data_IF_313776023344
#
_entry.id   IF_313776023344
#
_cell.length_a   1.000
_cell.length_b   1.000
_cell.length_c   1.000
_cell.angle_alpha   90.00
_cell.angle_beta   90.00
_cell.angle_gamma   90.00
#
_symmetry.space_group_name_H-M   'P 1'
#
loop_
_entity.id
_entity.type
_entity.pdbx_description
1 polymer ?
#
# COMPACT_ATOMS: atom_id res chain seq x y z
N UNK A 1 2.48 56.66 -7.34
CA UNK A 1 1.54 55.56 -7.62
C UNK A 1 1.98 54.30 -8.99
N UNK A 2 2.36 53.45 -8.16
CA UNK A 2 3.02 52.04 -8.71
C UNK A 2 1.60 51.34 -8.72
N UNK A 3 1.00 50.62 -9.29
CA UNK A 3 0.09 49.38 -9.22
C UNK A 3 0.51 48.54 -9.26
N UNK A 4 0.24 47.29 -7.81
CA UNK A 4 0.88 46.02 -8.07
C UNK A 4 0.35 45.08 -8.73
N UNK A 5 0.32 44.60 -9.94
CA UNK A 5 0.10 43.10 -10.58
C UNK A 5 -0.23 42.54 -9.81
N UNK A 6 -1.55 41.86 -9.27
CA UNK A 6 -2.15 40.57 -8.83
C UNK A 6 -1.64 39.32 -9.67
N UNK A 7 -0.70 38.99 -9.56
CA UNK A 7 -0.30 37.48 -9.79
C UNK A 7 -1.47 36.14 -9.71
N UNK A 8 -1.92 35.97 -10.33
CA UNK A 8 -3.33 35.03 -10.54
C UNK A 8 -3.06 33.31 -10.56
N UNK A 9 -2.93 33.00 -9.06
CA UNK A 9 -2.58 31.63 -9.24
C UNK A 9 -3.56 30.43 -9.99
N UNK A 10 -2.66 30.34 -10.92
CA UNK A 10 -3.42 29.31 -11.91
C UNK A 10 -3.72 28.13 -10.91
N UNK A 11 -5.09 27.67 -10.62
CA UNK A 11 -5.29 26.47 -10.20
C UNK A 11 -5.63 25.49 -11.33
N UNK A 12 -4.51 24.76 -11.34
CA UNK A 12 -4.59 23.30 -12.30
C UNK A 12 -5.33 22.89 -11.87
N UNK A 13 -6.66 22.40 -12.71
CA UNK A 13 -7.68 21.96 -12.24
C UNK A 13 -7.06 20.25 -12.53
N UNK A 14 -6.90 19.53 -11.21
CA UNK A 14 -6.69 18.24 -11.23
C UNK A 14 -8.15 17.44 -12.27
N UNK A 15 -7.35 17.14 -13.51
CA UNK A 15 -8.52 16.40 -14.11
C UNK A 15 -9.00 14.92 -13.33
N UNK A 16 -9.99 14.55 -13.10
CA UNK A 16 -11.07 13.70 -12.27
C UNK A 16 -10.37 12.56 -12.58
N UNK A 17 -9.56 11.77 -12.16
CA UNK A 17 -9.12 10.17 -13.00
C UNK A 17 -9.97 9.72 -12.59
N UNK A 18 -11.34 9.03 -13.41
CA UNK A 18 -12.28 8.21 -13.06
C UNK A 18 -11.83 7.04 -13.23
N UNK A 19 -12.38 6.20 -11.66
CA UNK A 19 -11.99 4.73 -11.84
C UNK A 19 -10.91 4.29 -10.69
N UNK A 20 -10.65 3.82 -10.33
CA UNK A 20 -10.06 2.83 -9.46
C UNK A 20 -8.26 2.70 -9.94
N UNK A 21 -7.70 3.46 -9.11
CA UNK A 21 -6.37 3.65 -9.60
C UNK A 21 -5.39 3.38 -8.35
N UNK A 22 -4.22 3.35 -8.82
CA UNK A 22 -3.10 2.97 -7.43
C UNK A 22 -1.77 3.43 -8.02
N UNK A 23 -0.61 3.31 -7.12
CA UNK A 23 0.48 3.61 -7.54
C UNK A 23 1.83 2.97 -6.00
N UNK A 24 2.48 1.92 -6.43
CA UNK A 24 3.50 1.54 -5.31
C UNK A 24 4.51 3.23 -5.12
N UNK A 25 4.51 3.16 -3.51
CA UNK A 25 5.51 4.62 -3.47
C UNK A 25 6.57 4.01 -3.12
N UNK A 26 6.55 2.70 -2.67
CA UNK A 26 7.91 1.78 -2.50
C UNK A 26 7.76 0.64 -2.79
N UNK A 27 8.86 -0.25 -3.49
CA UNK A 27 8.53 -1.54 -4.16
C UNK A 27 9.86 -2.37 -3.70
N UNK A 28 10.49 -1.86 -2.28
CA UNK A 28 11.86 -2.87 -1.89
C UNK A 28 11.25 -3.84 -0.58
N UNK A 29 11.51 -5.02 -0.36
CA UNK A 29 11.33 -5.24 0.83
C UNK A 29 12.04 -4.48 2.06
N UNK A 30 12.44 -4.97 3.02
CA UNK A 30 13.09 -4.07 4.46
C UNK A 30 14.48 -3.35 4.25
N UNK A 31 15.58 -3.64 2.95
CA UNK A 31 16.33 -2.99 2.55
C UNK A 31 15.87 -2.33 1.28
N UNK A 32 16.17 -0.62 1.32
CA UNK A 32 15.85 -0.39 0.21
C UNK A 32 17.01 -0.17 -0.46
N UNK A 33 16.80 0.38 -1.92
CA UNK A 33 18.40 0.60 -2.64
C UNK A 33 18.46 2.45 -2.92
N UNK A 34 19.45 2.75 -3.82
CA UNK A 34 19.60 4.00 -4.39
C UNK A 34 17.84 4.25 -5.34
N UNK A 35 17.15 3.12 -5.63
CA UNK A 35 16.29 3.07 -6.84
C UNK A 35 14.59 3.11 -6.15
N UNK A 36 14.89 2.26 -5.19
CA UNK A 36 13.69 1.10 -4.78
C UNK A 36 13.01 1.54 -3.31
N UNK A 37 12.30 2.29 -2.65
CA UNK A 37 12.51 2.43 -1.23
C UNK A 37 11.73 1.40 -0.91
N UNK A 38 11.39 1.41 0.63
CA UNK A 38 10.19 0.05 1.39
C UNK A 38 8.81 0.59 1.19
N UNK A 39 8.43 -0.22 1.13
CA UNK A 39 6.88 -1.03 0.84
C UNK A 39 6.18 0.25 1.26
N UNK A 40 5.43 0.77 0.11
CA UNK A 40 3.85 1.62 0.70
C UNK A 40 3.42 1.70 -0.87
N UNK A 41 1.59 1.89 -0.46
CA UNK A 41 0.84 1.59 -1.76
C UNK A 41 -0.04 2.72 -1.64
N UNK A 42 -0.34 3.37 -2.40
CA UNK A 42 -1.51 4.39 -2.52
C UNK A 42 -2.77 3.55 -3.40
N UNK A 43 -3.82 4.28 -3.01
CA UNK A 43 -4.73 3.55 -3.51
C UNK A 43 -5.98 4.85 -3.62
N UNK A 44 -6.02 4.81 -4.75
CA UNK A 44 -7.09 6.22 -5.44
C UNK A 44 -8.96 5.98 -5.99
N UNK A 45 -9.63 6.30 -5.55
CA UNK A 45 -10.80 6.16 -6.36
C UNK A 45 -12.12 7.76 -5.92
N UNK A 46 -12.04 7.87 -6.99
CA UNK A 46 -12.79 9.35 -6.82
C UNK A 46 -11.97 10.36 -6.11
N UNK A 47 -12.83 10.58 -4.78
CA UNK A 47 -11.96 11.71 -3.89
C UNK A 47 -11.53 11.19 -2.89
N UNK A 48 -11.68 9.41 -2.54
CA UNK A 48 -10.93 8.60 -1.53
C UNK A 48 -9.96 8.82 -1.64
N UNK A 49 -9.05 8.88 -0.95
CA UNK A 49 -7.17 8.33 -0.79
C UNK A 49 -6.69 7.34 -0.01
N UNK A 50 -6.41 6.94 0.03
CA UNK A 50 -6.06 5.66 0.76
C UNK A 50 -4.35 5.14 1.14
N UNK A 51 -3.53 5.12 1.72
CA UNK A 51 -2.58 5.01 2.15
C UNK A 51 -2.51 3.36 2.36
N UNK A 52 -1.58 1.83 2.02
CA UNK A 52 -1.51 0.72 2.64
C UNK A 52 0.01 1.02 2.75
N UNK A 53 0.78 0.32 3.93
CA UNK A 53 1.50 0.37 4.47
C UNK A 53 2.10 2.47 4.26
N UNK A 54 3.56 2.71 5.30
CA UNK A 54 3.60 3.79 5.63
C UNK A 54 5.71 3.60 5.71
N UNK A 55 5.88 2.37 5.07
CA UNK A 55 7.60 2.55 4.62
C UNK A 55 8.35 3.91 3.84
N UNK A 56 9.08 3.97 3.89
CA UNK A 56 9.97 4.93 3.19
C UNK A 56 9.69 6.41 3.39
N UNK A 57 9.71 6.91 2.67
CA UNK A 57 9.10 8.82 2.66
C UNK A 57 7.98 9.10 2.34
N UNK A 58 6.70 9.01 2.82
CA UNK A 58 5.75 8.65 2.09
C UNK A 58 5.46 10.42 1.92
N UNK A 59 5.25 10.81 2.66
CA UNK A 59 4.78 12.83 2.06
C UNK A 59 5.65 12.91 0.77
N UNK A 60 7.15 12.61 0.78
CA UNK A 60 7.74 13.26 -0.80
C UNK A 60 7.07 12.30 -1.96
N UNK A 61 6.65 10.73 -1.66
CA UNK A 61 6.34 9.83 -2.83
C UNK A 61 4.89 10.49 -3.04
N UNK A 62 4.05 10.66 -1.87
CA UNK A 62 2.79 11.56 -2.91
C UNK A 62 2.64 13.07 -3.68
N UNK A 63 3.59 13.63 -3.01
CA UNK A 63 3.93 14.53 -3.71
C UNK A 63 4.89 14.64 -5.40
N UNK A 64 5.33 13.45 -5.20
CA UNK A 64 5.74 12.76 -6.83
C UNK A 64 4.84 12.59 -7.63
N UNK A 65 3.81 12.23 -7.05
CA UNK A 65 2.84 12.01 -7.70
C UNK A 65 1.54 12.68 -7.76
N UNK A 66 1.96 14.22 -7.70
CA UNK A 66 1.30 15.32 -7.30
C UNK A 66 0.02 15.04 -6.76
N UNK A 67 0.21 14.27 -5.66
CA UNK A 67 -0.97 14.25 -4.32
C UNK A 67 -0.73 15.33 -3.40
N UNK A 68 -1.64 15.72 -2.84
CA UNK A 68 -2.05 16.19 -1.71
C UNK A 68 -1.99 15.65 -0.43
N UNK A 69 -0.97 15.50 0.55
CA UNK A 69 -0.75 14.03 1.32
C UNK A 69 -2.20 15.13 2.38
N UNK A 70 -2.47 16.10 2.64
CA UNK A 70 -3.48 16.55 3.61
C UNK A 70 -5.25 15.77 3.26
N UNK A 71 -5.30 15.08 2.04
CA UNK A 71 -6.57 14.74 1.30
C UNK A 71 -6.21 13.16 1.51
N UNK A 72 -5.43 12.60 2.12
CA UNK A 72 -5.53 11.30 3.06
C UNK A 72 -6.69 10.96 3.49
N UNK A 73 -7.50 9.86 3.09
CA UNK A 73 -8.44 9.50 3.64
C UNK A 73 -8.68 8.59 4.99
N UNK A 74 -7.54 7.67 4.67
CA UNK A 74 -7.16 7.00 5.60
C UNK A 74 -5.91 6.38 5.72
N UNK A 75 -5.23 5.60 6.72
CA UNK A 75 -3.77 5.00 6.47
C UNK A 75 -4.37 3.39 7.01
N UNK A 76 -3.76 2.35 6.19
CA UNK A 76 -3.81 0.91 6.84
C UNK A 76 -2.46 0.53 7.15
N UNK A 77 -2.27 0.34 8.19
CA UNK A 77 -0.85 -0.78 8.92
C UNK A 77 -0.95 -2.42 8.72
N UNK A 78 -0.12 -3.10 7.65
CA UNK A 78 -0.75 -3.79 7.20
C UNK A 78 -0.06 -4.94 8.65
N UNK A 79 0.99 -4.20 8.80
CA UNK A 79 1.36 -5.20 10.11
C UNK A 79 3.03 -4.02 10.46
N UNK A 80 3.40 -4.47 11.49
CA UNK A 80 4.65 -3.28 12.58
C UNK A 80 5.93 -4.05 12.00
N UNK A 81 6.55 -4.72 11.06
CA UNK A 81 7.57 -4.57 10.95
C UNK A 81 8.18 -3.10 10.28
N UNK A 82 9.32 -2.54 10.39
CA UNK A 82 9.71 -1.31 10.03
C UNK A 82 9.65 -0.53 9.26
N UNK A 83 9.59 -1.75 8.47
CA UNK A 83 9.76 -1.25 6.65
C UNK A 83 8.20 -0.80 5.87
N UNK A 84 7.02 -1.43 7.05
CA UNK A 84 5.68 -0.92 6.59
C UNK A 84 5.47 -0.16 7.71
N UNK A 85 5.91 0.50 8.68
CA UNK A 85 5.14 1.66 9.79
C UNK A 85 6.13 2.43 9.94
N UNK A 86 7.15 3.30 9.67
CA UNK A 86 8.92 3.59 10.57
C UNK A 86 7.98 5.33 9.86
N UNK A 87 7.82 5.00 8.35
CA UNK A 87 7.56 6.31 8.06
C UNK A 87 6.21 7.03 8.91
N UNK A 88 5.28 6.31 9.40
CA UNK A 88 3.81 7.09 10.05
C UNK A 88 4.49 8.27 11.00
N UNK A 89 4.96 8.38 11.56
CA UNK A 89 5.27 9.63 12.60
C UNK A 89 6.02 10.38 11.61
N UNK A 90 6.66 10.00 11.04
CA UNK A 90 7.08 11.56 10.13
C UNK A 90 5.94 11.95 8.76
N UNK A 91 4.97 11.23 8.50
CA UNK A 91 3.84 11.80 7.75
C UNK A 91 3.10 12.27 8.91
N UNK A 92 2.43 11.71 9.94
CA UNK A 92 1.52 12.60 10.83
C UNK A 92 2.43 13.76 11.09
N UNK A 93 3.54 14.24 11.72
CA UNK A 93 4.07 15.54 11.69
C UNK A 93 4.17 16.24 10.43
N UNK A 94 3.99 15.47 9.16
CA UNK A 94 3.96 16.50 7.94
C UNK A 94 2.72 16.74 7.93
N UNK A 95 1.83 16.17 8.08
CA UNK A 95 0.26 16.68 8.30
C UNK A 95 -0.07 17.82 9.33
N UNK A 96 0.30 17.42 10.31
CA UNK A 96 0.45 18.81 11.59
C UNK A 96 1.02 20.09 10.95
N UNK A 97 2.34 20.25 10.58
CA UNK A 97 2.42 21.26 9.90
C UNK A 97 1.97 22.44 8.40
N UNK A 98 1.29 20.63 7.56
CA UNK A 98 0.61 21.12 6.49
C UNK A 98 -1.06 21.98 7.19
N UNK A 99 -1.27 21.75 8.68
CA UNK A 99 -2.76 21.84 9.21
C UNK A 99 -3.53 21.22 8.49
N UNK A 100 -3.71 19.95 8.51
CA UNK A 100 -4.63 19.10 8.14
C UNK A 100 -5.45 19.29 9.77
N UNK A 101 -6.62 19.25 9.01
CA UNK A 101 -7.98 19.55 10.50
C UNK A 101 -8.87 18.77 10.48
N UNK A 102 -9.20 17.82 9.66
CA UNK A 102 -10.03 16.20 9.09
C UNK A 102 -9.42 15.47 10.10
N UNK A 103 -9.97 14.39 10.52
CA UNK A 103 -9.25 13.47 11.34
C UNK A 103 -8.72 12.40 10.37
N UNK A 104 -7.45 11.68 10.67
CA UNK A 104 -7.08 10.52 9.63
C UNK A 104 -7.23 9.51 10.59
N UNK A 105 -8.49 8.46 10.51
CA UNK A 105 -7.90 7.07 10.72
C UNK A 105 -6.86 6.44 9.92
N UNK A 106 -6.37 5.39 11.61
CA UNK A 106 -5.61 4.74 10.68
C UNK A 106 -5.95 3.49 11.21
N UNK A 107 -5.90 2.64 10.38
CA UNK A 107 -6.87 0.76 10.52
C UNK A 107 -5.24 0.05 10.81
N UNK A 108 -5.77 -0.80 11.33
CA UNK A 108 -4.29 -1.83 11.37
C UNK A 108 -5.06 -3.21 12.50
N UNK A 109 -4.53 -4.45 12.35
CA UNK A 109 -5.20 -5.20 13.09
C UNK A 109 -4.82 -5.02 14.71
N UNK A 110 -5.60 -6.07 15.61
CA UNK A 110 -6.10 -5.49 17.00
C UNK A 110 -4.24 -5.44 17.79
N UNK A 111 -3.96 -6.39 17.26
CA UNK A 111 -2.31 -6.74 17.83
C UNK A 111 -1.61 -6.18 17.95
N UNK A 112 -1.75 -4.86 16.75
CA UNK A 112 -0.96 -3.94 16.37
C UNK A 112 -1.62 -2.40 16.93
N UNK A 113 -2.18 -2.41 17.64
CA UNK A 113 -3.19 -0.78 18.35
C UNK A 113 -1.76 -0.76 19.73
N UNK A 114 -1.04 -1.27 20.60
CA UNK A 114 -0.50 -0.72 21.69
C UNK A 114 1.35 -0.14 20.65
N UNK A 115 1.56 -0.87 19.60
CA UNK A 115 2.53 -0.83 19.06
C UNK A 115 2.14 0.77 18.26
N UNK A 116 1.51 0.66 17.40
CA UNK A 116 0.78 1.92 16.56
C UNK A 116 0.71 3.20 17.47
N UNK A 117 -0.16 3.16 18.11
CA UNK A 117 -0.33 4.61 19.36
C UNK A 117 1.37 4.56 19.93
N UNK A 118 2.03 3.89 20.86
CA UNK A 118 3.16 3.75 21.13
C UNK A 118 4.36 4.72 20.09
N UNK A 119 4.04 4.17 19.12
CA UNK A 119 5.33 5.11 17.83
C UNK A 119 4.84 6.28 18.08
N UNK A 120 3.38 6.23 17.74
CA UNK A 120 3.31 8.24 18.12
C UNK A 120 3.51 8.59 19.50
N UNK A 121 3.25 8.32 20.33
CA UNK A 121 3.36 8.77 21.17
C UNK A 121 4.94 8.94 21.61
N UNK A 122 5.81 8.55 21.55
CA UNK A 122 7.22 8.12 21.42
C UNK A 122 7.73 10.06 20.71
N UNK A 123 6.92 10.12 19.78
CA UNK A 123 7.17 11.61 19.41
C UNK A 123 6.39 12.85 19.28
N UNK A 124 5.44 12.22 20.41
CA UNK A 124 4.63 13.40 20.80
C UNK A 124 3.49 13.74 19.66
N UNK A 125 2.83 12.94 19.17
CA UNK A 125 2.04 13.00 17.71
C UNK A 125 0.68 12.97 17.82
N UNK A 126 0.00 12.05 19.09
CA UNK A 126 -1.10 11.88 19.12
C UNK A 126 -1.55 13.27 20.61
N UNK A 127 -1.29 14.17 20.32
CA UNK A 127 -1.21 14.95 21.10
C UNK A 127 -1.83 16.69 20.21
N UNK A 128 -2.09 17.61 20.81
CA UNK A 128 -3.04 18.66 20.24
C UNK A 128 -3.26 18.64 18.59
N UNK A 129 -4.81 19.32 17.86
CA UNK A 129 -4.26 19.60 16.94
C UNK A 129 -4.68 18.75 15.49
N UNK A 130 -4.31 17.27 15.82
CA UNK A 130 -4.61 16.68 14.34
C UNK A 130 -5.63 14.97 14.99
N UNK A 131 -6.84 15.06 15.03
CA UNK A 131 -7.72 14.02 15.26
C UNK A 131 -7.15 12.37 14.35
N UNK A 132 -6.41 11.61 15.57
CA UNK A 132 -5.83 10.23 14.75
C UNK A 132 -6.60 9.22 15.55
N UNK A 133 -7.79 8.71 15.20
CA UNK A 133 -8.73 7.53 15.53
C UNK A 133 -7.95 6.33 14.85
N UNK A 134 -7.79 5.77 15.66
CA UNK A 134 -6.57 4.13 15.71
C UNK A 134 -7.86 3.05 15.85
N UNK A 135 -8.32 2.52 14.64
CA UNK A 135 -8.72 1.30 14.81
C UNK A 135 -8.37 -0.05 14.48
N UNK A 136 -8.43 -0.81 15.57
CA UNK A 136 -8.31 -2.67 15.77
C UNK A 136 -8.91 -3.51 14.75
N UNK A 137 -8.61 -4.27 14.00
CA UNK A 137 -9.48 -4.97 13.15
C UNK A 137 -9.13 -6.50 13.86
N UNK A 138 -10.08 -7.02 13.60
CA UNK A 138 -9.78 -8.67 13.94
C UNK A 138 -10.40 -9.00 12.56
N UNK A 139 -9.39 -10.12 11.50
CA UNK A 139 -9.26 -10.11 10.09
C UNK A 139 -10.03 -11.43 9.93
N UNK A 140 -11.22 -11.54 9.14
CA UNK A 140 -11.20 -12.79 8.93
C UNK A 140 -11.50 -12.53 7.17
N UNK A 141 -11.72 -13.83 6.69
CA UNK A 141 -11.58 -13.18 5.31
C UNK A 141 -12.93 -12.63 4.67
N UNK A 142 -12.62 -11.47 4.07
CA UNK A 142 -13.56 -10.26 3.51
C UNK A 142 -14.42 -9.63 4.51
N UNK A 143 -13.22 -9.56 5.28
CA UNK A 143 -13.70 -8.22 6.75
C UNK A 143 -13.93 -7.26 6.12
N UNK A 144 -14.83 -6.18 6.03
CA UNK A 144 -15.11 -4.57 5.29
C UNK A 144 -14.24 -3.99 6.72
N UNK A 145 -13.27 -2.92 5.86
CA UNK A 145 -12.42 -2.34 6.61
C UNK A 145 -12.60 -0.62 6.17
N UNK A 146 -12.92 -0.72 5.63
CA UNK A 146 -13.39 1.19 5.15
C UNK A 146 -14.77 0.99 4.14
N UNK A 147 -15.26 1.90 4.26
CA UNK A 147 -16.74 1.71 2.51
C UNK A 147 -16.69 3.43 2.54
N UNK A 148 -16.53 4.01 1.76
CA UNK A 148 -16.84 5.07 1.04
C UNK A 148 -17.75 5.47 -0.15
N UNK A 149 -18.19 6.58 -0.55
CA UNK A 149 -18.57 6.87 -1.31
C UNK A 149 -18.41 5.65 -3.41
N UNK A 150 -17.11 6.02 -2.80
CA UNK A 150 -16.20 5.68 -4.20
C UNK A 150 -15.18 4.48 -4.14
N UNK A 151 -15.04 4.14 -2.58
CA UNK A 151 -14.42 2.65 -2.66
C UNK A 151 -14.81 1.86 -1.66
N UNK A 152 -14.28 0.84 -1.52
CA UNK A 152 -14.69 -0.23 -0.55
C UNK A 152 -13.20 -1.12 -0.21
N UNK A 153 -12.90 -1.42 1.12
CA UNK A 153 -12.06 -1.84 1.30
C UNK A 153 -12.06 -3.08 2.15
N UNK A 154 -11.68 -4.52 1.46
CA UNK A 154 -11.81 -5.31 2.52
C UNK A 154 -10.43 -6.26 2.94
N UNK A 155 -10.35 -6.95 3.84
CA UNK A 155 -9.31 -7.64 4.37
C UNK A 155 -9.38 -8.97 4.86
N UNK A 156 -8.47 -9.70 4.43
CA UNK A 156 -7.57 -10.86 4.85
C UNK A 156 -6.68 -10.87 5.62
N UNK A 157 -6.74 -11.98 6.94
CA UNK A 157 -5.36 -12.64 7.47
C UNK A 157 -4.59 -12.88 6.43
N UNK A 158 -3.59 -13.18 6.64
CA UNK A 158 -2.52 -13.60 5.09
C UNK A 158 -1.14 -14.24 6.64
N UNK A 159 -0.37 -14.97 6.01
CA UNK A 159 1.00 -15.82 6.68
C UNK A 159 1.83 -15.29 6.52
N UNK A 160 2.66 -14.70 7.60
CA UNK A 160 4.09 -14.14 7.42
C UNK A 160 4.75 -14.51 8.99
N UNK A 161 5.03 -15.71 8.65
CA UNK A 161 5.51 -15.67 10.22
C UNK A 161 4.50 -16.11 11.27
N UNK A 162 5.07 -15.94 12.29
CA UNK A 162 4.32 -15.05 13.34
C UNK A 162 3.76 -13.89 13.95
N UNK A 163 4.07 -12.80 12.83
CA UNK A 163 3.41 -12.10 12.85
C UNK A 163 1.88 -11.62 12.07
N UNK A 164 1.27 -11.15 13.15
CA UNK A 164 -0.06 -10.88 12.48
C UNK A 164 0.03 -10.03 11.36
N UNK A 165 -1.07 -10.29 10.13
CA UNK A 165 -0.74 -9.41 8.99
C UNK A 165 -2.00 -9.26 8.35
N UNK A 166 -1.94 -8.51 7.23
CA UNK A 166 -3.46 -7.97 6.47
C UNK A 166 -3.10 -8.46 5.24
N UNK A 167 -3.70 -8.73 4.30
CA UNK A 167 -4.18 -8.63 2.81
C UNK A 167 -4.97 -7.66 2.75
N UNK A 168 -5.38 -6.73 1.36
CA UNK A 168 -6.57 -6.26 1.61
C UNK A 168 -6.57 -5.82 0.17
N UNK A 169 -7.71 -5.80 -0.06
CA UNK A 169 -8.52 -5.58 -1.46
C UNK A 169 -9.48 -4.12 -1.45
N UNK A 170 -9.17 -3.80 -2.36
CA UNK A 170 -9.96 -2.28 -2.98
C UNK A 170 -10.74 -2.25 -3.72
N UNK A 171 -12.11 -1.83 -4.08
CA UNK A 171 -13.05 -2.11 -5.38
C UNK A 171 -13.75 -0.58 -5.30
N UNK A 172 -13.83 -0.70 -6.18
CA UNK A 172 -14.24 0.39 -7.22
C UNK A 172 -14.87 0.60 -8.69
N UNK A 173 -16.25 1.20 -9.26
CA UNK A 173 -16.69 1.01 -10.50
C UNK A 173 -16.17 -0.50 -11.06
N UNK A 174 -16.25 -1.83 -10.81
CA UNK A 174 -16.27 -2.96 -11.12
C UNK A 174 -14.88 -3.19 -11.24
N UNK A 175 -13.49 -2.24 -10.34
CA UNK A 175 -12.53 -2.65 -10.88
C UNK A 175 -11.88 -3.14 -9.26
N UNK A 176 -10.76 -4.25 -9.34
CA UNK A 176 -10.31 -4.05 -7.93
C UNK A 176 -8.79 -4.54 -8.15
N UNK A 177 -8.01 -4.10 -7.28
CA UNK A 177 -6.29 -3.78 -6.68
C UNK A 177 -6.46 -4.98 -5.17
N UNK A 178 -5.75 -6.05 -5.22
CA UNK A 178 -5.22 -6.62 -4.15
C UNK A 178 -3.77 -6.28 -3.76
N UNK A 179 -3.68 -5.56 -2.42
CA UNK A 179 -2.39 -6.20 -2.09
C UNK A 179 -1.94 -6.59 -0.94
N UNK A 180 -1.33 -7.94 -1.20
CA UNK A 180 -0.89 -9.15 0.04
C UNK A 180 -0.07 -8.67 0.57
N UNK A 181 0.44 -7.85 1.01
CA UNK A 181 1.29 -7.24 1.93
C UNK A 181 2.37 -8.65 2.24
N UNK A 182 3.15 -8.51 3.01
CA UNK A 182 4.40 -9.78 3.41
C UNK A 182 3.59 -10.77 3.41
N UNK A 183 3.46 -11.91 2.65
CA UNK A 183 3.29 -13.18 3.12
C UNK A 183 3.71 -14.43 2.28
N UNK A 184 3.86 -15.99 2.98
CA UNK A 184 4.09 -16.93 2.07
C UNK A 184 2.67 -16.97 1.04
N UNK A 185 2.53 -18.01 0.62
CA UNK A 185 1.61 -18.50 -0.15
C UNK A 185 0.49 -19.12 0.92
N UNK A 186 -0.58 -18.36 0.87
CA UNK A 186 -1.80 -18.98 1.18
C UNK A 186 -2.80 -18.70 0.68
N UNK A 187 -4.30 -19.29 1.20
CA UNK A 187 -5.51 -19.52 0.76
C UNK A 187 -5.91 -18.55 0.85
N UNK A 188 -6.00 -17.67 1.66
CA UNK A 188 -6.24 -16.81 2.13
C UNK A 188 -6.32 -15.73 1.34
N UNK A 189 -4.87 -15.72 0.78
CA UNK A 189 -4.66 -14.35 -0.27
C UNK A 189 -5.36 -14.92 -1.32
N UNK A 190 -5.31 -16.20 -2.24
CA UNK A 190 -5.69 -16.54 -3.43
C UNK A 190 -7.39 -16.25 -3.27
N UNK A 191 -7.92 -16.44 -2.42
CA UNK A 191 -9.45 -15.79 -2.04
C UNK A 191 -9.81 -14.69 -1.69
N UNK A 192 -8.86 -13.72 -1.25
CA UNK A 192 -9.07 -12.04 -1.47
C UNK A 192 -9.14 -11.58 -3.17
N UNK A 193 -7.75 -12.57 -3.54
CA UNK A 193 -7.72 -11.92 -4.46
C UNK A 193 -8.87 -12.39 -5.67
N UNK A 194 -9.53 -13.33 -5.87
CA UNK A 194 -10.17 -13.99 -6.64
C UNK A 194 -11.05 -13.09 -7.47
N UNK A 195 -10.81 -13.22 -9.00
CA UNK A 195 -11.05 -12.49 -9.72
C UNK A 195 -10.83 -11.44 -10.08
N UNK A 196 -9.95 -10.55 -9.24
CA UNK A 196 -9.51 -8.96 -9.23
C UNK A 196 -8.58 -8.45 -10.19
N UNK A 197 -9.10 -7.76 -10.61
CA UNK A 197 -8.54 -6.67 -11.73
C UNK A 197 -7.07 -7.11 -11.71
N UNK A 198 -6.61 -6.49 -10.35
CA UNK A 198 -4.77 -6.81 -10.40
C UNK A 198 -4.54 -7.25 -9.09
N UNK A 199 -3.46 -8.48 -8.99
CA UNK A 199 -2.82 -8.54 -7.90
C UNK A 199 -1.22 -7.55 -7.58
N UNK A 200 -1.07 -7.15 -6.66
CA UNK A 200 0.02 -6.56 -6.01
C UNK A 200 0.73 -7.76 -5.35
N UNK A 201 1.77 -8.28 -5.46
CA UNK A 201 1.79 -9.43 -4.50
C UNK A 201 3.36 -9.27 -4.29
N UNK A 202 3.82 -8.89 -3.07
CA UNK A 202 5.41 -9.71 -2.95
C UNK A 202 6.34 -10.41 -3.76
N UNK A 203 7.12 -10.56 -3.42
CA UNK A 203 8.15 -11.54 -4.47
C UNK A 203 9.74 -11.25 -3.44
N UNK A 204 9.97 -11.78 -2.46
CA UNK A 204 11.09 -10.96 -1.47
C UNK A 204 12.16 -12.14 -1.66
N UNK A 205 11.71 -13.05 -2.03
CA UNK A 205 12.75 -14.46 -2.40
C UNK A 205 12.87 -15.31 -3.68
N UNK A 206 14.42 -15.31 -3.71
CA UNK A 206 14.66 -16.24 -4.82
C UNK A 206 14.03 -17.58 -5.59
N UNK A 207 14.26 -18.35 -3.96
CA UNK A 207 14.10 -19.29 -3.53
C UNK A 207 12.79 -19.70 -2.39
N UNK A 208 12.17 -20.38 -2.38
CA UNK A 208 10.97 -21.00 -1.24
C UNK A 208 11.70 -20.81 -0.10
N UNK A 209 10.93 -20.15 1.16
CA UNK A 209 11.94 -19.80 2.27
C UNK A 209 11.29 -20.93 2.82
N UNK A 210 11.93 -21.81 4.08
CA UNK A 210 11.73 -23.07 4.76
C UNK A 210 10.73 -22.10 5.89
N UNK A 211 11.14 -20.99 6.78
CA UNK A 211 10.67 -20.22 7.58
C UNK A 211 9.04 -20.13 7.16
N UNK A 212 8.95 -19.64 6.38
CA UNK A 212 7.43 -19.65 6.17
C UNK A 212 6.96 -18.10 5.67
N UNK A 213 8.01 -17.12 5.48
CA UNK A 213 7.49 -15.83 6.06
C UNK A 213 7.31 -14.58 5.10
N UNK A 214 8.15 -15.35 3.54
CA UNK A 214 7.43 -14.66 2.13
C UNK A 214 7.10 -15.54 1.19
N UNK A 215 6.91 -15.05 -0.03
CA UNK A 215 6.50 -15.67 -0.92
C UNK A 215 7.93 -15.65 -2.35
N UNK A 216 8.59 -16.15 -3.40
CA UNK A 216 9.18 -16.38 -4.30
C UNK A 216 8.02 -15.41 -5.62
N UNK A 217 8.73 -14.93 -6.47
CA UNK A 217 8.16 -14.68 -7.89
C UNK A 217 7.16 -15.81 -8.84
N UNK A 218 7.70 -16.92 -8.53
CA UNK A 218 6.85 -18.19 -8.97
C UNK A 218 5.88 -18.26 -8.29
N UNK A 219 5.75 -18.57 -6.76
CA UNK A 219 4.57 -18.52 -6.07
C UNK A 219 3.50 -17.63 -5.81
N UNK A 220 3.83 -16.16 -6.16
CA UNK A 220 3.53 -15.33 -6.56
C UNK A 220 2.63 -15.35 -8.24
N UNK A 221 3.36 -15.69 -8.77
CA UNK A 221 2.70 -16.22 -9.89
C UNK A 221 1.42 -17.06 -10.15
N UNK A 222 1.72 -18.27 -9.34
CA UNK A 222 0.99 -19.73 -8.80
C UNK A 222 -0.54 -19.16 -8.05
N UNK A 223 -0.47 -17.97 -7.40
CA UNK A 223 -1.48 -17.61 -6.36
C UNK A 223 -1.99 -16.63 -7.42
N UNK A 224 -1.74 -15.89 -7.96
CA UNK A 224 -2.27 -15.23 -9.76
C UNK A 224 -3.30 -15.88 -10.53
N UNK A 225 -2.48 -17.33 -10.64
CA UNK A 225 -3.22 -18.21 -11.14
C UNK A 225 -4.50 -18.62 -10.76
N UNK A 226 -4.45 -19.41 -9.74
CA UNK A 226 -5.51 -19.64 -8.68
C UNK A 226 -6.55 -19.02 -8.57
N UNK A 227 -6.22 -17.42 -8.80
CA UNK A 227 -7.13 -16.64 -7.85
C UNK A 227 -8.05 -15.91 -9.55
N UNK A 228 -7.26 -16.16 -10.43
CA UNK A 228 -7.54 -15.90 -12.03
C UNK A 228 -7.87 -14.29 -11.96
N UNK A 229 -6.46 -13.67 -11.68
CA UNK A 229 -6.11 -12.27 -11.56
C UNK A 229 -6.31 -11.63 -13.42
N UNK A 230 -6.62 -10.46 -13.41
CA UNK A 230 -5.94 -9.87 -14.73
C UNK A 230 -4.75 -9.95 -15.23
N UNK A 231 -3.83 -9.48 -13.68
CA UNK A 231 -2.68 -9.04 -13.90
C UNK A 231 -1.66 -9.01 -12.63
N UNK A 232 -0.93 -9.13 -12.53
CA UNK A 232 0.18 -9.38 -11.61
C UNK A 232 1.08 -8.47 -11.76
N UNK A 233 1.16 -7.14 -10.50
CA UNK A 233 2.44 -6.82 -10.32
C UNK A 233 3.40 -7.27 -8.77
N UNK A 234 4.71 -7.22 -9.60
CA UNK A 234 5.29 -7.85 -8.41
C UNK A 234 5.94 -6.70 -7.52
N UNK A 235 5.70 -6.55 -6.41
CA UNK A 235 6.25 -5.55 -5.38
C UNK A 235 6.67 -6.50 -3.86
N UNK A 236 7.69 -5.24 -3.46
CA UNK A 236 8.81 -6.30 -2.03
C UNK A 236 9.23 -6.61 -2.29
N UNK A 237 9.95 -6.35 -3.53
CA UNK A 237 11.24 -7.10 -4.42
C UNK A 237 12.65 -7.17 -3.22
N UNK A 238 13.11 -8.21 -2.58
CA UNK A 238 14.26 -8.18 -1.97
C UNK A 238 15.36 -7.71 -2.33
N UNK A 239 16.09 -6.86 -2.02
CA UNK A 239 17.49 -6.62 -1.95
C UNK A 239 18.09 -6.78 -3.44
N UNK A 240 18.40 -8.22 -2.65
CA UNK A 240 19.43 -9.19 -3.77
C UNK A 240 18.86 -9.67 -4.76
N UNK A 241 17.79 -9.60 -5.16
CA UNK A 241 16.76 -9.39 -6.28
C UNK A 241 17.01 -8.46 -7.49
N UNK A 242 17.15 -7.16 -6.85
CA UNK A 242 17.37 -5.75 -7.45
C UNK A 242 17.86 -6.06 -8.90
N UNK A 243 18.70 -6.45 -9.03
CA UNK A 243 19.99 -6.77 -9.92
C UNK A 243 19.21 -7.74 -11.02
N UNK A 244 17.99 -8.76 -10.90
CA UNK A 244 17.54 -9.87 -11.27
C UNK A 244 15.85 -9.50 -11.84
N UNK A 245 15.17 -8.58 -11.76
CA UNK A 245 13.69 -8.17 -12.07
C UNK A 245 13.45 -9.09 -13.34
N UNK A 246 14.19 -8.93 -14.09
CA UNK A 246 13.73 -9.71 -15.31
C UNK A 246 13.55 -10.86 -15.24
N UNK A 247 14.12 -11.91 -14.87
CA UNK A 247 14.38 -13.23 -14.11
C UNK A 247 13.16 -13.52 -13.33
N UNK A 248 12.68 -12.44 -12.21
CA UNK A 248 11.75 -12.67 -11.40
C UNK A 248 10.32 -12.58 -11.97
N UNK A 249 10.22 -11.51 -13.32
CA UNK A 249 9.21 -11.37 -14.10
C UNK A 249 8.96 -12.62 -14.92
N UNK A 250 10.20 -13.17 -15.75
CA UNK A 250 9.79 -14.48 -15.86
C UNK A 250 9.49 -15.78 -15.61
N UNK A 251 9.93 -15.78 -14.49
CA UNK A 251 9.44 -16.86 -13.33
C UNK A 251 8.31 -16.63 -13.57
N UNK A 252 7.25 -15.69 -12.67
CA UNK A 252 5.87 -15.32 -12.68
C UNK A 252 5.21 -15.51 -13.27
N UNK A 253 5.91 -15.00 -14.63
CA UNK A 253 5.16 -14.99 -15.87
C UNK A 253 4.50 -16.86 -16.50
N UNK A 254 5.82 -17.36 -16.10
CA UNK A 254 5.56 -18.73 -16.34
C UNK A 254 4.19 -19.50 -15.08
N UNK A 255 4.50 -19.37 -13.99
CA UNK A 255 3.40 -19.64 -13.14
C UNK A 255 2.01 -19.01 -13.58
N UNK A 256 1.99 -18.04 -13.63
CA UNK A 256 0.93 -17.41 -13.82
C UNK A 256 -0.15 -17.58 -15.22
N UNK A 257 0.59 -17.67 -16.36
CA UNK A 257 0.22 -17.64 -17.69
C UNK A 257 -0.11 -16.46 -17.92
N UNK A 258 -0.29 -15.39 -17.74
CA UNK A 258 -0.84 -13.96 -17.69
C UNK A 258 -0.16 -12.59 -17.81
N UNK A 259 -0.36 -11.43 -17.91
CA UNK A 259 0.30 -10.06 -17.42
C UNK A 259 1.17 -10.11 -16.31
N UNK A 260 2.64 -9.59 -15.65
CA UNK A 260 3.59 -9.46 -15.24
C UNK A 260 4.38 -8.85 -15.22
N UNK A 261 4.26 -7.41 -14.64
CA UNK A 261 5.61 -6.49 -14.19
C UNK A 261 6.01 -6.25 -12.97
N UNK A 262 6.82 -6.15 -12.81
CA UNK A 262 7.64 -5.77 -11.28
C UNK A 262 7.24 -3.80 -11.35
N UNK A 263 6.47 -3.58 -10.23
CA UNK A 263 6.11 -2.38 -9.95
C UNK A 263 7.43 -1.51 -10.10
N UNK A 264 6.46 -0.22 -10.81
CA UNK A 264 7.72 0.87 -10.48
C UNK A 264 6.89 2.36 -9.67
N UNK A 265 7.88 2.27 -8.93
CA UNK A 265 7.59 3.19 -8.20
C UNK A 265 6.91 4.66 -8.67
N UNK A 266 6.50 5.67 -8.08
CA UNK A 266 5.49 6.71 -8.28
C UNK A 266 4.94 6.73 -9.35
N UNK A 267 4.44 5.75 -10.51
CA UNK A 267 3.77 5.44 -11.20
C UNK A 267 2.44 5.14 -10.99
N UNK A 268 1.74 5.39 -12.07
CA UNK A 268 -0.16 5.30 -11.59
C UNK A 268 -0.34 4.07 -12.74
N UNK A 269 -1.07 3.59 -12.16
CA UNK A 269 -1.66 2.04 -12.94
C UNK A 269 -3.01 2.13 -12.40
N UNK A 270 -4.04 1.87 -13.63
CA UNK A 270 -5.35 1.32 -13.40
C UNK A 270 -5.30 0.57 -13.26
N UNK A 271 -6.84 0.03 -12.49
CA UNK A 271 -7.24 -1.45 -12.64
C UNK A 271 -7.86 -1.42 -13.89
#
# INVERSE_FOLDING_TARGET
MRRRRAGGRATVAATAIRGLTFACLGSSGAVPSATRDTTAVVVRAGATLVLLDVGGSPVQKLRRLALDPVRLSAVVVTHTHPDHVYGLPALVQSLLILRRRDPLPIHCRVEHLPLVERLLDLFGLRWEGLALPIHGVEPRAGTRLLETRDLVLTVAPNVHGSMPNLAVRADAGGRSVVYSSDTRPCPEVSLLARKATVLVHEATFARPNPAGWHSTAREAGAIAREAGVGRLLLAHVGYEQHGRLAARTREARAAFGGPVAVAQECRWYRA
#
